data_IF_175500443190
#
_entry.id   IF_175500443190
#
_cell.length_a   1.000
_cell.length_b   1.000
_cell.length_c   1.000
_cell.angle_alpha   90.00
_cell.angle_beta   90.00
_cell.angle_gamma   90.00
#
_symmetry.space_group_name_H-M   'P 1'
#
loop_
_entity.id
_entity.type
_entity.pdbx_description
1 polymer ?
#
# COMPACT_ATOMS: atom_id res chain seq x y z
N UNK A 1 6.21 -5.13 7.47
CA UNK A 1 6.01 -4.65 8.56
C UNK A 1 4.99 -4.68 8.76
N UNK A 2 3.63 -3.93 8.13
CA UNK A 2 2.24 -3.54 8.51
C UNK A 2 1.33 -5.11 8.09
N UNK A 3 1.64 -5.77 7.20
CA UNK A 3 1.35 -7.07 7.19
C UNK A 3 1.46 -8.41 7.56
N UNK A 4 2.81 -8.31 8.21
CA UNK A 4 2.66 -9.53 9.34
C UNK A 4 2.88 -9.21 10.34
N UNK A 5 3.00 -7.70 11.02
CA UNK A 5 2.63 -6.94 12.29
C UNK A 5 1.14 -6.90 12.52
N UNK A 6 0.88 -6.32 11.80
CA UNK A 6 -0.63 -5.78 12.24
C UNK A 6 -2.01 -6.49 11.60
N UNK A 7 -1.24 -7.06 10.51
CA UNK A 7 -2.72 -7.94 10.41
C UNK A 7 -2.22 -9.74 10.54
N UNK A 8 -1.30 -9.99 10.16
CA UNK A 8 -0.61 -11.47 10.78
C UNK A 8 -1.16 -11.52 12.01
N UNK A 9 0.29 -11.32 12.95
CA UNK A 9 0.14 -10.54 14.40
C UNK A 9 -0.48 -10.44 15.01
N UNK A 10 -1.64 -8.73 14.52
CA UNK A 10 -2.56 -8.07 15.44
C UNK A 10 -3.47 -8.74 15.65
N UNK A 11 -4.29 -8.86 13.61
CA UNK A 11 -5.48 -9.01 13.68
C UNK A 11 -6.07 -10.26 13.90
N UNK A 12 -5.35 -11.16 13.15
CA UNK A 12 -5.50 -12.95 12.84
C UNK A 12 -4.29 -13.64 14.45
N UNK A 13 -3.57 -13.27 15.13
CA UNK A 13 -3.11 -13.68 15.73
C UNK A 13 -2.07 -15.05 15.42
N UNK A 14 -1.46 -14.51 14.27
CA UNK A 14 -0.34 -15.73 13.38
C UNK A 14 0.41 -15.15 12.51
N UNK A 15 1.75 -14.60 13.41
CA UNK A 15 2.60 -14.64 12.57
C UNK A 15 3.17 -15.08 10.69
N UNK A 16 2.78 -16.62 11.17
CA UNK A 16 2.94 -17.55 9.95
C UNK A 16 1.93 -16.64 8.77
N UNK A 17 0.40 -16.53 8.94
CA UNK A 17 -0.26 -15.88 8.37
C UNK A 17 -0.19 -14.54 7.71
N UNK A 18 0.81 -13.95 8.72
CA UNK A 18 1.22 -12.74 7.93
C UNK A 18 2.12 -12.71 7.35
N UNK A 19 3.32 -13.57 7.50
CA UNK A 19 4.44 -14.35 6.57
C UNK A 19 4.10 -14.83 4.82
N UNK A 20 2.68 -15.55 5.02
CA UNK A 20 2.42 -16.06 3.61
C UNK A 20 1.61 -14.87 3.52
N UNK A 21 0.92 -14.25 3.77
CA UNK A 21 -0.22 -12.78 2.70
C UNK A 21 1.25 -12.15 2.43
N UNK A 22 2.57 -11.84 2.91
CA UNK A 22 3.40 -11.43 2.10
C UNK A 22 4.11 -11.85 1.18
N UNK A 23 4.17 -13.06 1.47
CA UNK A 23 5.05 -13.74 0.24
C UNK A 23 3.82 -14.01 -1.04
N UNK A 24 2.68 -13.88 -0.87
CA UNK A 24 1.60 -13.91 -1.46
C UNK A 24 1.61 -12.56 -2.22
N UNK A 25 1.65 -11.45 -1.71
CA UNK A 25 1.46 -9.55 -2.34
C UNK A 25 2.94 -9.85 -2.94
N UNK A 26 4.15 -10.37 -2.50
CA UNK A 26 5.37 -10.24 -3.55
C UNK A 26 5.02 -10.54 -4.76
N UNK A 27 4.97 -12.26 -4.93
CA UNK A 27 4.24 -12.77 -6.26
C UNK A 27 3.68 -12.38 -7.11
N UNK A 28 2.42 -11.95 -6.88
CA UNK A 28 1.39 -11.10 -7.49
C UNK A 28 1.76 -9.68 -8.02
N UNK A 29 2.04 -9.19 -6.69
CA UNK A 29 2.67 -7.54 -7.01
C UNK A 29 3.59 -7.26 -7.99
N UNK A 30 4.72 -8.47 -8.08
CA UNK A 30 5.72 -8.60 -9.61
C UNK A 30 5.22 -8.62 -10.72
N UNK A 31 3.77 -10.08 -10.47
CA UNK A 31 3.14 -10.32 -11.82
C UNK A 31 2.65 -9.06 -12.42
N UNK A 32 1.69 -8.60 -11.46
CA UNK A 32 0.83 -7.28 -11.58
C UNK A 32 1.93 -6.58 -12.51
N UNK A 33 3.19 -5.41 -12.01
CA UNK A 33 3.88 -4.68 -12.31
C UNK A 33 4.40 -5.54 -13.84
N UNK A 34 5.20 -6.62 -13.99
CA UNK A 34 5.22 -7.24 -15.09
C UNK A 34 4.62 -6.80 -16.53
N UNK A 35 2.71 -7.34 -16.38
CA UNK A 35 2.28 -6.96 -17.16
C UNK A 35 2.05 -5.62 -17.14
N UNK A 36 1.50 -5.12 -16.54
CA UNK A 36 1.52 -3.44 -16.43
C UNK A 36 2.30 -3.02 -17.52
N UNK A 37 3.91 -3.01 -16.75
CA UNK A 37 4.77 -2.53 -17.57
C UNK A 37 5.12 -3.07 -19.31
N UNK A 38 3.97 -4.38 -19.40
CA UNK A 38 4.49 -4.38 -21.08
C UNK A 38 2.94 -3.58 -21.90
N UNK A 39 2.05 -3.31 -21.04
CA UNK A 39 1.52 -2.80 -21.53
C UNK A 39 1.44 -1.08 -21.71
N UNK A 40 1.73 -0.54 -21.00
CA UNK A 40 2.52 0.44 -20.50
C UNK A 40 3.57 1.13 -21.67
N UNK A 41 4.61 0.36 -21.94
CA UNK A 41 5.92 0.27 -22.29
C UNK A 41 5.09 0.08 -24.45
N UNK A 42 4.11 -0.75 -24.46
CA UNK A 42 3.58 -0.98 -25.94
C UNK A 42 3.20 0.25 -26.48
N UNK A 43 2.42 1.24 -25.60
CA UNK A 43 1.73 2.18 -25.72
C UNK A 43 2.60 3.45 -26.26
N UNK A 44 3.96 3.47 -25.84
CA UNK A 44 4.96 4.34 -25.90
C UNK A 44 5.59 4.37 -27.36
N UNK A 45 5.64 3.00 -27.67
CA UNK A 45 6.06 3.16 -29.27
C UNK A 45 5.71 3.91 -30.80
N UNK A 46 4.28 3.90 -30.36
CA UNK A 46 3.73 4.81 -31.32
C UNK A 46 3.77 6.24 -31.39
N UNK A 47 3.80 6.71 -29.66
CA UNK A 47 3.80 8.10 -29.70
C UNK A 47 5.18 8.76 -29.99
N UNK A 48 6.62 7.93 -30.07
CA UNK A 48 7.72 7.75 -30.47
C UNK A 48 8.35 8.69 -31.68
N UNK A 49 7.38 7.82 -32.65
CA UNK A 49 8.05 7.91 -33.95
C UNK A 49 7.59 9.33 -34.58
N UNK A 50 6.30 10.34 -33.92
CA UNK A 50 6.38 11.43 -34.40
C UNK A 50 6.83 13.05 -33.32
N UNK A 51 7.25 12.41 -32.22
CA UNK A 51 8.16 13.95 -31.37
C UNK A 51 9.40 13.38 -31.18
N UNK A 52 10.51 13.52 -32.00
CA UNK A 52 11.78 13.58 -32.08
C UNK A 52 12.34 14.58 -31.25
N UNK A 53 11.33 15.08 -29.91
CA UNK A 53 11.97 15.79 -28.59
C UNK A 53 13.42 14.63 -28.04
N UNK A 54 14.71 15.57 -28.79
CA UNK A 54 16.09 14.76 -27.40
C UNK A 54 15.74 15.24 -26.04
N UNK A 55 15.37 14.03 -25.64
CA UNK A 55 15.80 14.47 -23.71
C UNK A 55 17.04 14.75 -23.21
N UNK A 56 17.19 15.70 -24.06
CA UNK A 56 18.64 16.10 -23.03
C UNK A 56 18.36 17.35 -22.01
N UNK A 57 18.20 16.80 -21.19
CA UNK A 57 18.22 16.73 -19.80
C UNK A 57 19.90 17.00 -19.40
N UNK A 58 20.27 18.11 -19.77
CA UNK A 58 22.03 18.65 -19.31
C UNK A 58 21.63 18.80 -17.90
N UNK A 59 21.57 17.50 -17.10
CA UNK A 59 21.82 17.39 -15.26
C UNK A 59 23.00 18.08 -15.36
N UNK A 60 23.23 19.89 -15.60
CA UNK A 60 23.91 20.57 -14.34
C UNK A 60 24.13 20.25 -13.30
N UNK A 61 25.42 19.17 -13.06
CA UNK A 61 26.10 18.48 -12.12
C UNK A 61 26.58 19.72 -11.27
N UNK A 62 25.86 21.27 -10.33
CA UNK A 62 26.09 21.91 -9.28
C UNK A 62 26.40 21.00 -8.18
N UNK A 63 27.60 21.00 -8.01
CA UNK A 63 28.02 20.01 -6.83
C UNK A 63 27.55 21.05 -5.52
N UNK A 64 26.87 21.08 -4.44
CA UNK A 64 26.31 21.53 -3.68
C UNK A 64 27.61 21.78 -2.59
N UNK A 65 27.48 22.97 -2.17
CA UNK A 65 28.44 23.29 -1.41
C UNK A 65 28.25 22.76 0.01
N UNK A 66 29.23 22.02 0.53
CA UNK A 66 29.22 20.91 1.43
C UNK A 66 28.55 20.88 2.47
N UNK A 67 27.43 20.66 2.51
CA UNK A 67 26.24 20.35 3.44
C UNK A 67 26.98 20.15 4.82
N UNK A 68 26.55 20.90 6.14
CA UNK A 68 27.27 20.49 7.18
C UNK A 68 26.31 18.58 7.71
N UNK A 69 27.27 17.99 8.48
CA UNK A 69 26.69 16.48 8.55
C UNK A 69 25.62 17.00 9.32
N UNK A 70 24.73 17.52 10.72
CA UNK A 70 24.45 18.04 11.35
C UNK A 70 23.11 18.59 10.44
N UNK A 71 22.87 19.37 9.62
CA UNK A 71 22.29 20.09 9.03
C UNK A 71 21.23 19.13 8.15
N UNK A 72 22.72 18.15 7.03
CA UNK A 72 21.52 16.75 6.17
C UNK A 72 21.32 15.87 7.19
N UNK A 73 21.23 16.16 8.30
CA UNK A 73 20.52 14.87 9.41
C UNK A 73 19.17 15.65 9.89
N UNK A 74 19.00 17.06 10.26
CA UNK A 74 18.49 17.62 10.83
C UNK A 74 17.10 17.84 9.42
N UNK A 75 17.47 18.31 8.37
CA UNK A 75 16.73 18.15 6.95
C UNK A 75 16.29 16.55 7.04
N UNK A 76 17.03 16.02 7.04
CA UNK A 76 16.00 14.18 6.78
C UNK A 76 15.02 13.95 7.72
N UNK A 77 15.33 14.78 9.48
CA UNK A 77 14.21 14.18 9.89
C UNK A 77 12.84 14.73 10.00
N UNK A 78 13.40 16.41 9.16
CA UNK A 78 11.91 17.31 9.23
C UNK A 78 11.09 16.45 7.67
N UNK A 79 12.10 15.84 6.73
CA UNK A 79 11.45 15.18 5.71
C UNK A 79 10.47 14.21 6.00
N UNK A 80 11.31 13.27 6.85
CA UNK A 80 10.94 12.25 7.53
C UNK A 80 9.47 12.58 8.26
N UNK A 81 9.58 13.30 9.38
CA UNK A 81 8.13 13.86 10.28
C UNK A 81 6.98 14.64 9.14
N UNK A 82 7.28 14.98 7.88
CA UNK A 82 5.98 15.79 7.19
C UNK A 82 5.29 14.21 6.28
N UNK A 83 6.44 13.44 6.09
CA UNK A 83 5.83 12.72 5.37
C UNK A 83 5.44 11.59 5.70
N UNK A 84 5.84 11.68 7.18
CA UNK A 84 4.88 10.40 8.63
C UNK A 84 3.41 11.51 8.59
N UNK A 85 3.51 12.36 8.69
CA UNK A 85 2.04 13.71 8.54
C UNK A 85 1.44 13.33 7.94
N UNK A 86 1.99 13.49 6.68
CA UNK A 86 1.27 13.21 5.56
C UNK A 86 0.54 11.46 5.17
N UNK A 87 1.26 10.73 5.40
CA UNK A 87 0.71 9.77 5.60
C UNK A 87 -0.13 9.24 6.12
N UNK A 88 -0.14 9.59 7.73
CA UNK A 88 -1.29 9.50 8.51
C UNK A 88 -2.60 10.14 8.65
N UNK A 89 -2.27 11.43 8.01
CA UNK A 89 -3.19 12.27 7.34
C UNK A 89 -4.41 11.98 6.31
N UNK A 90 -3.40 10.86 5.62
CA UNK A 90 -4.05 10.21 4.34
C UNK A 90 -5.15 9.28 4.83
N UNK A 91 -4.31 8.15 5.66
CA UNK A 91 -5.07 7.37 6.39
C UNK A 91 -6.45 7.82 7.46
N UNK A 92 -6.02 8.79 8.68
CA UNK A 92 -7.20 8.72 9.19
C UNK A 92 -8.11 9.62 8.18
N UNK A 93 -8.17 10.88 7.57
CA UNK A 93 -9.11 10.82 6.66
C UNK A 93 -10.29 9.86 6.05
N UNK A 94 -8.99 9.13 5.22
CA UNK A 94 -10.12 7.94 4.20
C UNK A 94 -11.23 7.00 5.30
N UNK A 95 -10.56 6.97 6.72
CA UNK A 95 -11.16 6.12 7.85
C UNK A 95 -12.21 6.77 8.35
N UNK A 96 -12.32 7.84 8.43
CA UNK A 96 -13.57 8.61 9.05
C UNK A 96 -14.22 8.87 7.85
N UNK A 97 -13.78 9.32 7.03
CA UNK A 97 -14.97 9.53 6.01
C UNK A 97 -15.80 7.65 5.36
N UNK A 98 -14.61 7.17 5.47
CA UNK A 98 -15.13 5.17 5.46
C UNK A 98 -16.43 5.35 6.52
N UNK A 99 -16.11 5.99 8.09
CA UNK A 99 -17.36 5.26 9.00
C UNK A 99 -18.44 6.19 8.95
N UNK A 100 -18.08 7.43 8.18
CA UNK A 100 -19.47 8.57 8.14
C UNK A 100 -20.28 7.23 6.92
N UNK A 101 -19.93 7.48 5.60
CA UNK A 101 -20.03 6.45 4.91
C UNK A 101 -20.92 5.39 5.61
N UNK A 102 -20.43 4.31 6.45
CA UNK A 102 -21.08 3.61 7.10
C UNK A 102 -22.28 3.96 7.45
N UNK A 103 -22.43 4.78 8.59
CA UNK A 103 -23.05 6.23 9.18
C UNK A 103 -24.32 6.06 8.48
N UNK A 104 -23.99 7.00 7.18
CA UNK A 104 -25.35 7.27 6.25
C UNK A 104 -25.64 6.08 5.66
N UNK A 105 -25.44 4.97 5.57
CA UNK A 105 -25.69 3.77 4.95
C UNK A 105 -25.33 4.34 3.69
N UNK A 106 -24.21 4.38 2.82
CA UNK A 106 -24.47 4.74 1.65
C UNK A 106 -23.55 2.74 1.35
N UNK A 107 -22.85 2.40 2.00
CA UNK A 107 -22.40 1.16 2.49
C UNK A 107 -23.64 -0.16 2.05
N UNK A 108 -24.31 0.40 2.98
CA UNK A 108 -25.84 -0.40 3.41
C UNK A 108 -26.40 -0.39 1.94
N UNK A 109 -27.04 0.50 0.97
CA UNK A 109 -27.64 0.95 -0.14
C UNK A 109 -26.65 0.25 -1.70
N UNK A 110 -25.41 0.79 -1.69
CA UNK A 110 -24.44 -0.16 -2.72
C UNK A 110 -24.63 -1.71 -2.39
N UNK A 111 -24.74 -1.88 -0.80
CA UNK A 111 -24.61 -3.44 -0.66
C UNK A 111 -25.76 -4.18 -1.16
N UNK A 112 -27.14 -3.59 -1.01
CA UNK A 112 -28.21 -3.56 -1.50
C UNK A 112 -28.86 -4.04 -2.72
N UNK A 113 -28.06 -2.94 -3.51
CA UNK A 113 -28.03 -3.09 -4.77
C UNK A 113 -27.27 -4.36 -5.52
N UNK A 114 -26.19 -4.41 -5.55
CA UNK A 114 -25.64 -5.51 -5.36
C UNK A 114 -26.28 -6.88 -4.88
N UNK A 115 -26.59 -6.56 -3.75
CA UNK A 115 -27.36 -8.11 -3.59
C UNK A 115 -28.64 -8.37 -4.62
N UNK A 116 -29.13 -7.87 -5.23
CA UNK A 116 -30.22 -7.87 -5.93
C UNK A 116 -29.84 -8.35 -7.12
N UNK A 117 -28.55 -7.63 -7.83
CA UNK A 117 -27.74 -8.16 -8.98
C UNK A 117 -27.61 -9.67 -8.86
N UNK A 118 -26.60 -10.01 -7.91
CA UNK A 118 -25.85 -11.07 -7.78
C UNK A 118 -26.36 -12.44 -6.73
N UNK A 119 -27.45 -12.22 -5.55
CA UNK A 119 -27.99 -13.28 -4.47
C UNK A 119 -28.87 -13.11 -4.56
N UNK A 120 -29.78 -12.75 -5.22
CA UNK A 120 -31.28 -12.99 -4.40
C UNK A 120 -31.53 -12.65 -3.63
N UNK A 121 -32.98 -12.79 -2.88
CA UNK A 121 -33.60 -12.02 -1.43
C UNK A 121 -32.65 -13.15 -0.04
N UNK A 122 -32.44 -14.41 -0.55
CA UNK A 122 -31.99 -15.71 0.44
C UNK A 122 -30.97 -15.30 1.39
N UNK A 123 -29.64 -14.88 0.60
CA UNK A 123 -28.32 -14.32 1.12
C UNK A 123 -28.37 -13.18 1.01
N UNK A 124 -29.38 -11.64 1.20
CA UNK A 124 -29.02 -10.77 0.83
C UNK A 124 -28.07 -9.78 2.16
N UNK A 125 -28.41 -10.45 3.14
CA UNK A 125 -27.82 -9.58 5.07
C UNK A 125 -26.23 -10.36 4.80
N UNK A 126 -25.85 -11.62 4.91
CA UNK A 126 -24.61 -11.97 4.66
C UNK A 126 -23.59 -11.12 3.43
N UNK A 127 -24.16 -11.07 2.01
CA UNK A 127 -23.60 -10.70 1.06
C UNK A 127 -23.63 -9.26 1.61
N UNK A 128 -24.36 -8.38 2.49
CA UNK A 128 -24.46 -6.94 2.20
C UNK A 128 -22.90 -6.71 3.08
N UNK A 129 -23.09 -7.52 4.11
CA UNK A 129 -21.86 -7.44 5.26
C UNK A 129 -20.25 -7.67 4.62
N UNK A 130 -20.29 -8.46 3.90
CA UNK A 130 -18.98 -8.90 2.46
C UNK A 130 -18.94 -7.91 1.95
N UNK A 131 -20.54 -6.93 1.31
CA UNK A 131 -19.84 -5.63 0.57
C UNK A 131 -19.58 -4.66 1.05
N UNK A 132 -19.94 -4.44 2.66
CA UNK A 132 -19.52 -3.64 3.45
C UNK A 132 -17.95 -3.48 3.95
N UNK A 133 -17.85 -4.42 3.58
CA UNK A 133 -16.13 -4.72 4.23
C UNK A 133 -15.21 -4.52 3.45
N UNK A 134 -15.95 -4.80 2.32
CA UNK A 134 -14.89 -4.74 0.76
C UNK A 134 -15.30 -3.45 0.55
N UNK A 135 -15.71 -2.24 0.31
CA UNK A 135 -16.09 -0.87 0.61
C UNK A 135 -15.43 -0.18 1.20
N UNK A 136 -15.09 -0.71 2.59
CA UNK A 136 -14.71 0.15 3.65
C UNK A 136 -12.95 -0.50 3.41
N UNK A 137 -12.38 -1.51 2.78
CA UNK A 137 -11.29 -1.67 2.66
C UNK A 137 -10.71 -0.81 1.27
N UNK A 138 -11.72 -0.35 0.40
CA UNK A 138 -11.36 0.17 -0.85
C UNK A 138 -11.44 2.17 -0.43
N UNK A 139 -11.42 1.86 0.62
CA UNK A 139 -11.47 3.60 1.23
C UNK A 139 -10.23 3.36 2.06
N UNK A 140 -9.84 2.44 3.24
CA UNK A 140 -8.65 2.71 3.93
C UNK A 140 -8.70 0.73 4.25
N UNK A 141 -7.31 0.27 3.87
CA UNK A 141 -6.71 -0.95 3.78
C UNK A 141 -7.12 -1.67 5.52
N UNK A 142 -6.81 -1.28 6.67
CA UNK A 142 -7.07 -1.04 8.28
C UNK A 142 -8.29 -1.31 8.53
N UNK A 143 -9.53 -0.72 8.23
CA UNK A 143 -10.53 -0.43 8.36
C UNK A 143 -11.15 -1.22 7.61
N UNK A 144 -10.84 -1.80 6.29
CA UNK A 144 -11.46 -3.10 6.00
C UNK A 144 -10.72 -4.34 6.47
N UNK A 145 -9.65 -4.52 6.36
CA UNK A 145 -9.04 -6.01 7.07
C UNK A 145 -9.72 -6.56 8.10
N UNK A 146 -10.21 -5.07 9.30
CA UNK A 146 -10.95 -4.98 10.37
C UNK A 146 -11.99 -5.59 10.14
N UNK A 147 -12.60 -4.99 9.78
CA UNK A 147 -13.93 -5.04 8.79
C UNK A 147 -14.05 -6.68 8.31
N UNK A 148 -13.38 -7.14 7.55
CA UNK A 148 -13.38 -8.41 6.53
C UNK A 148 -12.87 -9.71 8.37
N UNK A 149 -12.26 -9.14 9.11
CA UNK A 149 -11.38 -9.92 10.27
C UNK A 149 -13.06 -10.38 11.28
N UNK A 150 -14.18 -9.39 11.20
CA UNK A 150 -15.45 -9.90 11.90
C UNK A 150 -16.28 -10.09 11.38
N UNK A 151 -16.21 -10.57 9.96
CA UNK A 151 -16.89 -11.46 8.79
C UNK A 151 -16.85 -12.83 9.60
N UNK A 152 -17.60 -13.14 10.75
CA UNK A 152 -17.23 -14.51 11.11
C UNK A 152 -18.41 -15.58 10.63
N UNK A 153 -19.05 -15.13 9.99
CA UNK A 153 -20.13 -15.94 9.04
C UNK A 153 -19.32 -16.75 7.77
N UNK A 154 -17.92 -16.05 7.41
CA UNK A 154 -17.39 -16.32 6.50
C UNK A 154 -16.23 -17.15 6.85
N UNK A 155 -15.84 -18.43 6.22
CA UNK A 155 -14.47 -19.12 6.07
C UNK A 155 -13.05 -18.68 6.28
N UNK A 156 -12.35 -18.90 6.94
CA UNK A 156 -11.23 -18.28 7.17
C UNK A 156 -10.41 -17.69 5.36
N UNK A 157 -10.24 -18.86 4.48
CA UNK A 157 -10.00 -18.85 3.59
C UNK A 157 -10.46 -17.28 2.69
N UNK A 158 -11.92 -17.46 2.46
CA UNK A 158 -12.34 -16.48 2.02
C UNK A 158 -12.16 -14.57 3.02
N UNK A 159 -12.39 -14.81 4.03
CA UNK A 159 -11.64 -13.58 5.13
C UNK A 159 -10.23 -13.50 4.50
N UNK A 160 -9.48 -14.31 4.43
CA UNK A 160 -7.80 -14.18 3.69
C UNK A 160 -7.74 -13.34 2.71
N UNK A 161 -8.28 -14.04 1.40
CA UNK A 161 -8.49 -13.78 0.25
C UNK A 161 -8.92 -12.15 0.00
N UNK A 162 -10.13 -11.84 0.58
CA UNK A 162 -10.75 -10.53 0.75
C UNK A 162 -9.79 -9.83 1.00
N UNK A 163 -9.03 -9.69 2.06
CA UNK A 163 -8.45 -9.11 2.73
C UNK A 163 -6.79 -9.19 2.11
N UNK A 164 -6.63 -10.22 0.81
CA UNK A 164 -5.31 -10.44 -0.19
C UNK A 164 -6.07 -8.99 -1.03
N UNK A 165 -7.06 -8.69 -1.43
CA UNK A 165 -7.68 -8.21 -2.63
C UNK A 165 -7.59 -6.82 -1.57
N UNK A 166 -7.77 -6.10 -0.70
CA UNK A 166 -8.12 -5.21 -0.27
C UNK A 166 -6.15 -4.17 -0.53
N UNK A 167 -5.72 -5.35 0.11
CA UNK A 167 -3.99 -4.79 0.13
C UNK A 167 -2.89 -4.70 -1.50
N UNK A 168 -3.69 -5.71 -2.34
CA UNK A 168 -2.95 -5.65 -3.79
C UNK A 168 -3.85 -4.10 -4.50
N UNK A 169 -5.00 -3.83 -4.15
CA UNK A 169 -5.51 -2.85 -4.26
C UNK A 169 -5.17 -1.13 -3.60
N UNK A 170 -4.65 -1.54 -2.59
CA UNK A 170 -4.64 -0.48 -1.59
C UNK A 170 -5.25 0.84 -0.82
N UNK A 171 -6.58 0.88 -1.28
CA UNK A 171 -6.99 1.86 -0.80
C UNK A 171 -6.91 2.94 -1.38
N UNK A 172 -8.31 3.46 -1.35
CA UNK A 172 -7.77 5.20 -1.70
C UNK A 172 -7.08 6.17 -1.34
N UNK A 173 -6.93 5.93 0.31
CA UNK A 173 -6.14 6.60 1.22
C UNK A 173 -4.63 6.65 0.48
N UNK A 174 -4.05 5.55 0.14
CA UNK A 174 -2.79 5.29 -1.21
C UNK A 174 -2.99 5.63 -1.95
N UNK A 175 -3.98 5.49 -3.01
CA UNK A 175 -3.78 6.03 -4.53
C UNK A 175 -4.06 7.36 -4.48
N UNK A 176 -4.18 8.32 -3.56
CA UNK A 176 -4.28 9.53 -3.33
C UNK A 176 -3.23 10.51 -3.18
N UNK A 177 -2.58 9.34 -2.15
CA UNK A 177 -1.23 9.55 -1.62
C UNK A 177 -0.08 9.81 -2.78
N UNK A 178 -0.22 8.47 -3.30
CA UNK A 178 1.09 8.19 -4.84
C UNK A 178 0.23 9.17 -5.97
N UNK A 179 -0.69 9.83 -6.37
CA UNK A 179 -1.10 10.98 -6.78
C UNK A 179 -1.24 12.30 -7.06
N UNK A 180 -0.64 12.76 -5.57
CA UNK A 180 0.29 13.34 -4.99
C UNK A 180 1.58 13.75 -5.40
N UNK A 181 2.40 12.17 -4.80
CA UNK A 181 3.94 11.93 -5.39
C UNK A 181 4.62 11.87 -7.31
N UNK A 182 3.40 11.76 -7.73
CA UNK A 182 3.50 11.42 -9.43
C UNK A 182 3.21 12.67 -9.99
N UNK A 183 2.32 13.56 -9.13
CA UNK A 183 2.72 14.90 -9.94
C UNK A 183 3.81 14.91 -10.32
N UNK A 184 4.29 15.82 -11.80
CA UNK A 184 5.61 16.34 -12.75
C UNK A 184 6.28 14.86 -12.73
N UNK A 185 6.10 14.02 -12.68
CA UNK A 185 6.78 12.82 -13.24
C UNK A 185 6.47 12.56 -14.61
N UNK A 186 5.61 12.76 -15.21
CA UNK A 186 5.25 12.18 -16.47
C UNK A 186 4.46 10.82 -16.58
N UNK A 187 4.30 10.08 -15.55
CA UNK A 187 3.62 8.80 -15.43
C UNK A 187 2.19 9.12 -15.42
N UNK A 188 1.33 8.60 -16.29
CA UNK A 188 -0.14 8.76 -16.56
C UNK A 188 -0.18 7.53 -15.05
N UNK A 189 -1.23 8.00 -14.06
CA UNK A 189 -1.94 7.65 -13.23
C UNK A 189 -3.05 6.51 -13.21
N UNK A 190 -3.82 6.34 -14.58
CA UNK A 190 -4.40 4.78 -15.01
C UNK A 190 -3.56 3.75 -15.21
N UNK A 191 -2.07 3.77 -15.56
CA UNK A 191 -1.30 2.42 -15.09
C UNK A 191 -1.07 1.79 -13.87
N UNK A 192 -0.88 2.71 -13.32
CA UNK A 192 -0.72 2.64 -11.34
C UNK A 192 -2.45 1.75 -10.83
N UNK A 193 -2.88 2.79 -11.53
CA UNK A 193 -4.20 2.13 -10.80
C UNK A 193 -4.64 0.86 -11.67
N UNK A 194 -4.90 0.65 -12.82
CA UNK A 194 -4.74 -0.54 -13.32
C UNK A 194 -4.16 -2.06 -12.50
N UNK A 195 -2.57 -1.36 -12.26
CA UNK A 195 -1.83 -2.40 -11.77
C UNK A 195 -2.11 -2.59 -10.02
N UNK A 196 -2.70 -2.06 -9.16
CA UNK A 196 -2.95 -2.15 -7.83
C UNK A 196 -4.35 -2.41 -8.01
N UNK A 197 -5.41 -2.35 -8.84
CA UNK A 197 -6.23 -3.62 -9.42
C UNK A 197 -6.20 -4.50 -9.67
N UNK A 198 -5.02 -5.08 -10.49
CA UNK A 198 -4.52 -6.22 -10.81
C UNK A 198 -4.11 -7.51 -9.87
N UNK A 199 -3.38 -5.90 -9.27
CA UNK A 199 -2.30 -7.28 -8.03
C UNK A 199 -3.40 -7.59 -7.13
N UNK A 200 -4.68 -6.96 -6.15
CA UNK A 200 -5.59 -7.45 -5.61
C UNK A 200 -6.16 -8.29 -6.67
N UNK A 201 -6.53 -8.97 -7.53
CA UNK A 201 -7.04 -9.73 -8.35
C UNK A 201 -6.02 -11.08 -8.03
N UNK A 202 -5.10 -10.91 -8.68
CA UNK A 202 -3.88 -11.64 -8.40
C UNK A 202 -3.61 -12.35 -7.09
N UNK A 203 -3.61 -11.44 -6.60
CA UNK A 203 -3.27 -11.74 -4.66
C UNK A 203 -4.57 -12.18 -3.99
N UNK A 204 -5.55 -12.11 -4.44
CA UNK A 204 -7.10 -12.70 -4.08
C UNK A 204 -7.21 -14.06 -4.33
N UNK A 205 -6.95 -14.50 -5.88
CA UNK A 205 -6.47 -15.40 -6.53
C UNK A 205 -5.85 -16.79 -5.70
N UNK A 206 -4.41 -15.77 -5.72
CA UNK A 206 -3.27 -16.66 -5.12
C UNK A 206 -3.36 -17.29 -3.75
N UNK A 207 -3.86 -16.55 -3.00
CA UNK A 207 -4.55 -16.48 -1.72
C UNK A 207 -5.55 -17.75 -1.60
N UNK A 208 -6.36 -18.03 -2.21
CA UNK A 208 -7.64 -18.97 -2.34
C UNK A 208 -6.84 -20.04 -2.98
N UNK A 209 -5.60 -20.25 -4.44
CA UNK A 209 -5.48 -21.65 -4.68
C UNK A 209 -4.40 -22.24 -3.58
N UNK A 210 -3.32 -21.18 -3.09
CA UNK A 210 -2.80 -21.88 -2.06
C UNK A 210 -3.06 -22.32 -1.10
N UNK A 211 -3.76 -21.76 -0.19
CA UNK A 211 -4.56 -22.24 0.93
C UNK A 211 -5.36 -23.64 0.70
N UNK A 212 -6.01 -23.73 -0.60
CA UNK A 212 -6.76 -24.96 -1.32
C UNK A 212 -5.46 -26.05 -1.55
N UNK A 213 -3.86 -25.59 -1.79
CA UNK A 213 -3.20 -26.85 -2.36
C UNK A 213 -2.69 -27.16 -0.55
N UNK A 214 -2.93 -26.22 0.23
CA UNK A 214 -1.54 -26.11 1.60
C UNK A 214 -3.06 -25.42 2.75
N UNK A 215 -3.66 -26.74 3.11
CA UNK A 215 -4.33 -25.99 4.31
C UNK A 215 -3.79 -25.24 5.56
N UNK A 216 -3.60 -23.79 5.80
CA UNK A 216 -2.86 -23.53 6.67
C UNK A 216 -3.64 -23.44 7.71
N UNK A 217 -3.41 -23.91 9.07
CA UNK A 217 -4.19 -24.42 10.26
C UNK A 217 -3.12 -22.81 11.10
N UNK A 218 -4.53 -22.28 11.93
CA UNK A 218 -4.08 -20.84 12.79
C UNK A 218 -4.46 -21.67 14.14
N UNK A 219 -3.09 -21.56 15.16
CA UNK A 219 -3.51 -22.03 16.23
C UNK A 219 -4.00 -21.27 17.61
N UNK A 220 -4.93 -21.63 17.98
CA UNK A 220 -5.99 -21.07 18.88
C UNK A 220 -5.90 -20.78 20.54
N UNK A 221 -4.40 -21.29 20.44
CA UNK A 221 -4.25 -21.49 21.72
C UNK A 221 -2.81 -20.49 22.05
N UNK A 222 -3.15 -19.36 23.28
CA UNK A 222 -1.91 -18.51 23.48
C UNK A 222 -0.63 -18.86 24.26
N UNK A 223 0.46 -18.37 23.88
CA UNK A 223 1.68 -18.42 25.05
C UNK A 223 2.52 -19.62 24.29
N UNK A 224 2.86 -19.61 23.23
CA UNK A 224 4.96 -19.31 23.29
C UNK A 224 5.09 -18.23 23.56
N UNK A 225 5.64 -17.81 24.91
CA UNK A 225 6.47 -17.12 25.32
C UNK A 225 7.84 -17.61 24.13
N UNK A 226 8.16 -16.68 23.32
CA UNK A 226 9.48 -17.00 22.41
C UNK A 226 10.63 -16.42 23.48
N UNK A 227 11.06 -17.40 23.95
CA UNK A 227 12.22 -17.76 24.78
C UNK A 227 13.28 -17.79 24.29
N UNK A 228 13.86 -16.17 24.28
CA UNK A 228 14.89 -15.84 23.21
C UNK A 228 16.05 -16.72 23.18
N UNK A 229 16.29 -16.81 21.43
CA UNK A 229 17.47 -17.31 20.97
C UNK A 229 17.80 -16.37 19.58
N UNK A 230 19.11 -15.58 20.16
CA UNK A 230 19.92 -15.44 18.30
C UNK A 230 19.92 -14.04 17.96
N UNK A 231 19.06 -13.27 17.99
CA UNK A 231 18.30 -12.43 17.31
C UNK A 231 18.74 -10.91 17.19
N UNK A 232 20.54 -11.03 18.68
CA UNK A 232 21.09 -9.88 18.56
C UNK A 232 21.89 -9.53 17.47
N UNK A 233 22.62 -10.02 17.23
CA UNK A 233 24.43 -10.10 15.87
C UNK A 233 22.90 -9.35 14.70
N UNK A 234 22.03 -10.05 13.87
CA UNK A 234 21.21 -10.05 12.98
C UNK A 234 20.49 -8.13 12.97
N UNK A 235 20.31 -8.20 14.44
CA UNK A 235 19.84 -6.70 14.76
C UNK A 235 20.64 -5.47 14.62
N UNK A 236 21.88 -5.77 14.85
CA UNK A 236 23.17 -4.92 14.71
C UNK A 236 23.59 -4.89 13.53
N UNK A 237 23.86 -5.99 13.06
CA UNK A 237 24.08 -5.40 11.49
C UNK A 237 23.03 -5.18 10.60
N UNK A 238 22.08 -5.10 10.72
CA UNK A 238 20.92 -4.63 10.01
C UNK A 238 20.84 -2.99 10.34
N UNK A 239 20.41 -2.52 11.73
CA UNK A 239 21.51 -0.94 12.07
C UNK A 239 22.30 -0.20 11.74
N UNK A 240 23.69 -1.21 11.37
CA UNK A 240 24.52 -0.67 10.65
C UNK A 240 24.98 -0.35 9.54
N UNK A 241 24.45 -1.47 8.60
CA UNK A 241 23.99 -1.79 7.29
C UNK A 241 23.17 -0.25 7.15
N UNK A 242 22.31 -0.21 7.75
CA UNK A 242 21.50 1.21 7.42
C UNK A 242 22.00 2.24 7.66
N UNK A 243 22.62 2.82 8.65
CA UNK A 243 23.74 3.86 8.99
C UNK A 243 24.68 3.84 7.80
N UNK A 244 25.23 2.98 7.58
CA UNK A 244 26.44 2.73 6.21
C UNK A 244 25.78 3.28 4.83
N UNK A 245 24.28 2.79 4.70
CA UNK A 245 23.25 3.09 3.48
C UNK A 245 23.43 4.56 3.88
N UNK A 246 22.72 4.83 4.54
CA UNK A 246 22.66 6.94 4.96
C UNK A 246 23.61 7.53 4.88
N UNK A 247 25.24 6.71 4.75
CA UNK A 247 26.47 7.66 4.86
C UNK A 247 26.80 7.46 3.34
N UNK A 248 26.31 6.88 2.51
CA UNK A 248 27.02 6.13 1.16
C UNK A 248 26.45 6.50 0.22
N UNK A 249 24.71 7.30 0.27
CA UNK A 249 23.88 8.08 -0.52
C UNK A 249 23.81 9.13 -0.06
N UNK A 250 24.91 10.49 0.08
CA UNK A 250 23.89 11.83 -0.08
C UNK A 250 22.87 11.93 -0.34
N UNK A 251 21.65 12.25 0.20
CA UNK A 251 20.42 12.48 -0.39
C UNK A 251 20.57 13.72 -0.78
N UNK A 252 20.37 14.16 -2.26
CA UNK A 252 20.46 15.23 -3.12
C UNK A 252 19.03 16.06 -2.62
N UNK A 253 19.63 16.70 -1.58
CA UNK A 253 18.44 18.02 -1.82
C UNK A 253 18.31 18.45 -2.62
N UNK A 254 17.31 18.76 -3.55
CA UNK A 254 17.19 19.56 -4.62
C UNK A 254 17.46 20.87 -3.54
N UNK A 255 17.84 22.08 -4.05
CA UNK A 255 17.66 23.12 -3.54
C UNK A 255 16.43 24.03 -3.95
N UNK A 256 15.70 23.95 -2.59
CA UNK A 256 14.89 24.57 -2.03
C UNK A 256 14.69 26.16 -3.38
N UNK A 257 13.84 26.48 -4.08
CA UNK A 257 13.82 27.94 -5.02
C UNK A 257 13.77 28.92 -3.86
N UNK A 258 14.75 29.27 -3.28
CA UNK A 258 14.87 30.51 -2.72
C UNK A 258 14.03 32.01 -3.49
N UNK A 259 14.05 31.88 -4.79
CA UNK A 259 13.86 33.05 -6.00
C UNK A 259 12.11 32.93 -5.13
N UNK A 260 11.41 32.53 -4.56
CA UNK A 260 9.63 32.35 -4.31
C UNK A 260 9.70 33.29 -3.09
N UNK A 261 10.95 32.96 -2.01
CA UNK A 261 10.55 34.10 -1.12
C UNK A 261 11.76 35.56 -1.01
N UNK A 262 11.64 35.97 -2.38
CA UNK A 262 11.77 37.28 -2.57
C UNK A 262 11.09 38.28 -3.42
N UNK A 263 10.43 37.49 -4.16
CA UNK A 263 9.26 38.64 -5.22
C UNK A 263 8.42 38.65 -4.40
N UNK A 264 8.15 38.64 -3.15
CA UNK A 264 7.02 39.58 -2.26
C UNK A 264 7.36 40.42 -1.24
N UNK A 265 8.78 41.02 -1.80
CA UNK A 265 8.82 42.37 -1.07
C UNK A 265 9.64 42.76 -2.25
N UNK A 266 8.86 43.44 -2.80
CA UNK A 266 8.92 44.92 -3.80
C UNK A 266 7.48 45.37 -3.86
#
# INVERSE_FOLDING_TARGET
LFIVGTIGAGLFKSVKLGVFLLLIHWVSGLTAAIIIGKLAYGKRKDDTILNGGRYDKEYKKSIPAAISLPALIAASIEEAAILCIKVSGYIVFFAVISELLSLLGVFSLLAGFFGLLFTGRSHASVFSEFITALLRGFMEITSGAQAVYNLKSFKLNVRLAVVSIIFGFAGFSVHTQVMGIMKGTGCKYRFFFLGKLLHGIIAGILTILTIGFMPITVQTSELVAVSGTGLLWTRTVIILVLILSLIINPYRVSPLDRKSLYKNRN
#
